data_IF_728924553388
#
_entry.id   IF_728924553388
#
_cell.length_a   1.000
_cell.length_b   1.000
_cell.length_c   1.000
_cell.angle_alpha   90.00
_cell.angle_beta   90.00
_cell.angle_gamma   90.00
#
_symmetry.space_group_name_H-M   'P 1'
#
loop_
_entity.id
_entity.type
_entity.pdbx_description
1 polymer ?
#
# COMPACT_ATOMS: atom_id res chain seq x y z
N UNK A 1 -11.85 -14.95 -5.16
CA UNK A 1 -12.35 -13.94 -3.86
C UNK A 1 -11.13 -13.04 -4.08
N UNK A 2 -11.73 -11.49 -3.51
CA UNK A 2 -11.02 -10.45 -3.36
C UNK A 2 -10.02 -10.59 -2.36
N UNK A 3 -9.24 -10.44 -2.43
CA UNK A 3 -7.86 -10.00 -1.21
C UNK A 3 -8.12 -8.55 -0.99
N UNK A 4 -8.42 -8.57 0.52
CA UNK A 4 -8.27 -7.01 0.91
C UNK A 4 -6.95 -6.88 1.76
N UNK A 5 -6.07 -5.44 1.30
CA UNK A 5 -5.17 -4.89 1.57
C UNK A 5 -4.88 -3.77 2.38
N UNK A 6 -4.71 -3.46 3.51
CA UNK A 6 -4.20 -2.15 4.13
C UNK A 6 -2.93 -2.01 3.93
N UNK A 7 -2.65 -0.53 2.85
CA UNK A 7 -1.41 0.06 3.08
C UNK A 7 -1.43 0.84 4.17
N UNK A 8 0.05 0.89 4.88
CA UNK A 8 0.57 1.90 5.76
C UNK A 8 1.94 2.33 5.81
N UNK A 9 1.99 3.53 4.56
CA UNK A 9 3.31 3.53 4.73
C UNK A 9 4.52 4.43 5.33
N UNK A 10 3.62 4.66 6.33
CA UNK A 10 4.64 5.67 7.19
C UNK A 10 5.25 7.05 6.89
N UNK A 11 6.68 7.19 7.98
CA UNK A 11 7.33 7.90 7.63
C UNK A 11 8.49 7.94 6.67
N UNK A 12 9.26 9.09 6.90
CA UNK A 12 10.43 9.12 6.33
C UNK A 12 10.26 8.62 4.66
N UNK A 13 11.24 7.42 4.17
CA UNK A 13 11.21 7.08 2.93
C UNK A 13 9.76 6.08 2.85
N UNK A 14 8.96 5.67 3.98
CA UNK A 14 8.21 4.75 4.07
C UNK A 14 7.12 5.18 2.32
N UNK A 15 6.90 6.24 1.86
CA UNK A 15 5.57 6.10 0.76
C UNK A 15 6.52 5.97 -0.58
N UNK A 16 7.89 6.23 -0.50
CA UNK A 16 9.20 6.26 -1.56
C UNK A 16 8.79 4.61 -1.82
N UNK A 17 9.02 4.09 -1.17
CA UNK A 17 9.21 2.53 -1.58
C UNK A 17 7.76 1.98 -1.73
N UNK A 18 6.90 1.96 -1.03
CA UNK A 18 6.08 2.26 -0.80
C UNK A 18 4.76 2.11 -1.96
N UNK A 19 4.83 3.27 -2.96
CA UNK A 19 4.74 3.56 -4.03
C UNK A 19 4.96 2.45 -5.19
N UNK A 20 7.03 2.12 -4.97
CA UNK A 20 7.53 0.93 -5.86
C UNK A 20 6.71 -0.48 -5.51
N UNK A 21 6.76 -0.85 -4.19
CA UNK A 21 6.15 -2.19 -3.76
C UNK A 21 4.48 -2.13 -4.48
N UNK A 22 3.55 -0.78 -4.37
CA UNK A 22 2.21 -1.34 -5.07
C UNK A 22 2.56 -1.69 -6.67
N UNK A 23 3.55 -0.61 -7.29
CA UNK A 23 4.32 -1.04 -8.78
C UNK A 23 4.45 -2.33 -8.68
N UNK A 24 5.14 -3.09 -8.05
CA UNK A 24 5.40 -4.61 -8.41
C UNK A 24 4.04 -5.95 -8.34
N UNK A 25 3.46 -4.82 -7.17
CA UNK A 25 2.14 -5.80 -6.24
C UNK A 25 1.14 -5.66 -7.80
N UNK A 26 1.08 -4.58 -8.41
CA UNK A 26 0.42 -4.50 -9.74
C UNK A 26 -0.05 -5.54 -10.99
N UNK A 27 2.22 -5.22 -10.98
CA UNK A 27 2.36 -5.98 -11.94
C UNK A 27 2.12 -7.76 -11.89
N UNK A 28 2.36 -8.05 -11.04
CA UNK A 28 2.11 -9.86 -10.06
C UNK A 28 0.76 -9.63 -10.00
N UNK A 29 -0.06 -8.97 -9.62
CA UNK A 29 -1.76 -9.18 -9.70
C UNK A 29 -2.22 -9.34 -10.98
N UNK A 30 -1.67 -8.31 -12.16
CA UNK A 30 -2.17 -8.95 -13.30
C UNK A 30 -1.80 -10.15 -14.04
N UNK A 31 -0.32 -10.05 -13.57
CA UNK A 31 -0.02 -11.59 -14.39
C UNK A 31 -0.79 -12.88 -13.77
N UNK A 32 -0.88 -12.98 -12.59
CA UNK A 32 -1.28 -14.00 -11.64
C UNK A 32 -2.54 -14.02 -11.48
N UNK A 33 -3.49 -13.42 -12.15
CA UNK A 33 -5.07 -13.33 -12.23
C UNK A 33 -5.67 -13.02 -10.35
N UNK A 34 -4.85 -12.22 -9.96
CA UNK A 34 -5.04 -12.13 -8.30
C UNK A 34 -6.24 -10.44 -8.47
N UNK A 35 -7.11 -10.96 -7.64
CA UNK A 35 -8.21 -9.81 -7.11
C UNK A 35 -7.83 -9.52 -6.13
N UNK A 36 -7.23 -7.74 -5.96
CA UNK A 36 -6.65 -7.12 -4.78
C UNK A 36 -7.42 -6.09 -5.12
N UNK A 37 -7.82 -5.52 -3.48
CA UNK A 37 -8.70 -4.56 -3.20
C UNK A 37 -7.92 -4.21 -2.16
N UNK A 38 -7.18 -2.65 -2.58
CA UNK A 38 -5.95 -2.18 -1.79
C UNK A 38 -6.64 -1.15 -0.80
N UNK A 39 -6.40 -0.72 0.01
CA UNK A 39 -6.58 0.75 0.48
C UNK A 39 -5.65 1.02 2.00
N UNK A 40 -5.31 2.91 1.65
CA UNK A 40 -4.19 3.15 2.42
C UNK A 40 -4.99 4.02 3.37
N UNK A 41 -3.73 4.13 4.56
CA UNK A 41 -4.14 5.18 5.45
C UNK A 41 -3.01 5.44 6.05
N UNK A 42 -3.29 6.69 7.27
CA UNK A 42 -1.69 6.83 7.79
C UNK A 42 -1.37 5.76 9.23
N UNK A 43 0.04 6.20 9.31
CA UNK A 43 0.36 5.55 10.19
C UNK A 43 1.52 6.51 10.88
N UNK A 44 2.25 5.73 12.64
CA UNK A 44 3.17 6.93 13.15
C UNK A 44 3.50 8.69 12.64
N UNK A 45 4.40 9.05 12.34
CA UNK A 45 4.08 10.72 12.97
C UNK A 45 3.08 11.43 11.76
N UNK A 46 3.16 10.62 9.98
CA UNK A 46 1.66 10.83 9.23
C UNK A 46 0.74 10.50 10.50
N UNK A 47 -0.11 10.05 11.26
CA UNK A 47 -0.63 9.85 12.24
C UNK A 47 -0.90 10.93 13.15
N UNK A 48 0.16 11.17 14.08
CA UNK A 48 0.07 12.25 14.86
C UNK A 48 -0.20 13.69 13.94
N UNK A 49 0.04 14.20 12.79
CA UNK A 49 0.23 14.94 12.45
C UNK A 49 -1.56 15.40 11.72
N UNK A 50 -1.88 14.15 11.44
CA UNK A 50 -3.52 14.29 11.10
C UNK A 50 -4.45 14.16 11.91
N UNK A 51 -4.24 13.82 13.60
CA UNK A 51 -5.35 13.51 14.57
C UNK A 51 -4.78 14.14 15.46
#
# INVERSE_FOLDING_TARGET
MVTRILVLPGDGIGPEVMASALDVLEAVATTEDLHLDITEDVLHGAAWNKY
#
